data_IF_722670397740
#
_entry.id   IF_722670397740
#
_cell.length_a   1.000
_cell.length_b   1.000
_cell.length_c   1.000
_cell.angle_alpha   90.00
_cell.angle_beta   90.00
_cell.angle_gamma   90.00
#
_symmetry.space_group_name_H-M   'P 1'
#
loop_
_entity.id
_entity.type
_entity.pdbx_description
1 polymer ?
#
# COMPACT_ATOMS: atom_id res chain seq x y z
N UNK A 1 -20.91 -4.27 -17.33
CA UNK A 1 -20.01 -4.79 -16.15
C UNK A 1 -19.49 -3.49 -15.44
N UNK A 2 -19.40 -3.18 -14.27
CA UNK A 2 -19.13 -2.20 -13.63
C UNK A 2 -17.43 -2.08 -13.26
N UNK A 3 -16.71 -1.42 -13.78
CA UNK A 3 -15.55 -1.79 -13.44
C UNK A 3 -15.44 -0.25 -12.29
N UNK A 4 -15.44 -0.41 -11.20
CA UNK A 4 -15.23 0.79 -9.81
C UNK A 4 -14.03 1.13 -9.94
N UNK A 5 -13.77 2.24 -10.68
CA UNK A 5 -12.11 2.79 -11.07
C UNK A 5 -12.23 3.42 -9.15
N UNK A 6 -11.92 2.50 -8.53
CA UNK A 6 -11.69 3.65 -7.64
C UNK A 6 -10.59 4.84 -7.45
N UNK A 7 -11.09 5.93 -7.41
CA UNK A 7 -10.18 6.99 -7.42
C UNK A 7 -9.33 7.36 -6.91
N UNK A 8 -8.58 6.48 -6.54
CA UNK A 8 -7.35 6.53 -5.89
C UNK A 8 -6.34 6.67 -6.85
N UNK A 9 -4.95 8.19 -6.78
CA UNK A 9 -4.28 8.58 -7.60
C UNK A 9 -3.39 7.26 -8.03
N UNK A 10 -3.05 7.37 -9.01
CA UNK A 10 -1.83 6.03 -9.38
C UNK A 10 -0.65 6.59 -9.36
N UNK A 11 0.30 6.52 -9.20
CA UNK A 11 1.92 6.96 -9.25
C UNK A 11 2.58 5.96 -10.65
N UNK A 12 3.56 6.70 -11.24
CA UNK A 12 4.13 5.66 -12.55
C UNK A 12 4.18 4.25 -12.22
N UNK A 13 3.28 3.77 -13.99
CA UNK A 13 3.70 2.34 -14.15
C UNK A 13 4.97 2.13 -14.13
N UNK A 14 5.84 3.07 -14.84
CA UNK A 14 7.42 2.59 -14.82
C UNK A 14 8.35 2.59 -13.32
N UNK A 15 7.83 3.53 -12.30
CA UNK A 15 8.49 2.84 -11.06
C UNK A 15 7.79 1.93 -10.33
N UNK A 16 6.45 1.42 -10.82
CA UNK A 16 5.84 0.31 -10.03
C UNK A 16 6.89 -1.37 -10.74
N UNK A 17 7.30 -1.26 -12.37
CA UNK A 17 7.40 -2.46 -12.74
C UNK A 17 8.95 -2.09 -12.23
N UNK A 18 9.98 -1.37 -12.39
CA UNK A 18 10.82 -1.16 -11.64
C UNK A 18 11.31 -1.82 -9.97
N UNK A 19 10.14 -1.20 -9.34
CA UNK A 19 9.76 -1.50 -7.97
C UNK A 19 9.68 -3.17 -8.01
N UNK A 20 9.24 -3.82 -8.82
CA UNK A 20 8.80 -5.72 -8.62
C UNK A 20 10.08 -6.21 -9.56
N UNK A 21 10.94 -5.37 -10.21
CA UNK A 21 12.29 -6.08 -11.22
C UNK A 21 13.25 -6.19 -9.55
N UNK A 22 13.18 -5.03 -9.01
CA UNK A 22 14.09 -4.68 -7.42
C UNK A 22 13.92 -5.66 -6.72
N UNK A 23 12.58 -5.87 -6.57
CA UNK A 23 12.08 -6.81 -5.09
C UNK A 23 12.58 -8.55 -5.88
N UNK A 24 12.06 -9.00 -7.09
CA UNK A 24 12.31 -10.38 -7.57
C UNK A 24 13.84 -10.34 -8.09
N UNK A 25 14.60 -9.82 -8.06
CA UNK A 25 15.69 -9.68 -8.79
C UNK A 25 16.36 -10.07 -10.35
N UNK A 26 14.73 -10.07 -10.87
CA UNK A 26 14.76 -10.67 -12.16
C UNK A 26 13.44 -9.81 -13.12
N UNK A 27 13.69 -9.57 -14.34
CA UNK A 27 13.27 -9.19 -15.62
C UNK A 27 11.77 -9.28 -14.97
N UNK A 28 11.05 -8.65 -15.53
CA UNK A 28 9.29 -8.92 -15.76
C UNK A 28 9.11 -10.40 -16.46
N UNK A 29 10.03 -9.99 -17.25
CA UNK A 29 10.16 -10.95 -18.95
C UNK A 29 10.36 -11.96 -18.72
N UNK A 30 11.39 -12.17 -17.64
CA UNK A 30 11.70 -13.77 -17.30
C UNK A 30 10.28 -14.90 -16.89
N UNK A 31 9.30 -13.97 -15.95
CA UNK A 31 8.55 -14.49 -14.93
C UNK A 31 7.35 -14.55 -15.55
N UNK A 32 7.17 -13.48 -16.61
CA UNK A 32 5.38 -13.52 -16.68
C UNK A 32 5.43 -12.98 -18.01
N UNK A 33 4.60 -13.45 -18.88
CA UNK A 33 4.30 -14.10 -20.10
C UNK A 33 4.02 -12.81 -20.69
N UNK A 34 3.02 -12.30 -20.39
CA UNK A 34 2.12 -10.44 -20.29
C UNK A 34 1.86 -10.33 -18.98
N UNK A 35 1.79 -8.94 -18.56
CA UNK A 35 1.49 -7.71 -17.54
C UNK A 35 0.76 -6.89 -18.35
N UNK A 36 0.02 -6.13 -17.27
CA UNK A 36 -1.36 -4.72 -18.23
C UNK A 36 -0.53 -3.46 -18.01
N UNK A 37 -0.31 -3.10 -18.44
CA UNK A 37 0.31 -1.57 -19.31
C UNK A 37 0.19 -0.95 -17.98
N UNK A 38 -0.97 -0.83 -17.46
CA UNK A 38 -1.73 -0.09 -16.92
C UNK A 38 -2.52 -0.99 -15.40
N UNK A 39 -2.72 -0.12 -14.42
CA UNK A 39 -3.01 -1.08 -13.07
C UNK A 39 -4.78 -1.29 -13.15
N UNK A 40 -4.75 -2.37 -12.96
CA UNK A 40 -6.01 -2.76 -13.14
C UNK A 40 -7.43 -2.12 -12.04
N UNK A 41 -6.32 -1.92 -10.42
CA UNK A 41 -7.12 -1.30 -9.72
C UNK A 41 -5.97 -0.30 -8.95
N UNK A 42 -7.06 0.51 -7.86
CA UNK A 42 -5.71 0.86 -7.29
C UNK A 42 -6.17 0.56 -5.81
N UNK A 43 -5.33 0.34 -4.79
CA UNK A 43 -5.51 0.15 -3.57
C UNK A 43 -5.02 1.41 -2.77
N UNK A 44 -5.47 1.24 -1.37
CA UNK A 44 -4.92 2.17 -0.44
C UNK A 44 -3.07 2.30 -0.22
N UNK A 45 -2.72 1.31 -0.60
CA UNK A 45 -1.74 0.97 0.11
C UNK A 45 -0.44 0.74 -1.76
N UNK A 46 -1.30 0.95 -2.45
CA UNK A 46 -0.45 0.36 -3.94
C UNK A 46 -1.25 0.36 -4.83
N UNK A 47 -0.96 -0.34 -6.44
CA UNK A 47 -1.57 -0.13 -7.21
C UNK A 47 -1.87 -1.84 -7.35
N UNK A 48 -2.87 -2.27 -8.50
CA UNK A 48 -2.99 -3.54 -8.75
C UNK A 48 -2.49 -4.32 -10.63
N UNK A 49 -1.54 -4.88 -10.67
CA UNK A 49 -1.46 -5.38 -11.97
C UNK A 49 -1.73 -6.85 -12.81
N UNK A 50 -2.63 -6.66 -13.52
CA UNK A 50 -2.86 -7.88 -14.39
C UNK A 50 -1.38 -8.54 -14.90
N UNK A 51 -1.18 -10.26 -14.46
CA UNK A 51 -0.03 -10.43 -14.84
C UNK A 51 -0.40 -12.16 -15.36
N UNK A 52 0.34 -12.74 -16.28
CA UNK A 52 0.31 -14.03 -16.61
C UNK A 52 1.47 -14.75 -16.34
N UNK A 53 1.74 -15.37 -15.88
CA UNK A 53 3.10 -16.23 -15.31
C UNK A 53 3.19 -17.10 -16.66
N UNK A 54 4.95 -16.76 -16.84
CA UNK A 54 5.36 -18.27 -18.10
C UNK A 54 5.22 -19.44 -17.94
N UNK A 55 5.66 -19.96 -17.01
CA UNK A 55 5.70 -21.20 -16.21
C UNK A 55 4.66 -21.75 -16.20
N UNK A 56 3.71 -21.44 -15.98
CA UNK A 56 2.28 -22.15 -15.45
C UNK A 56 1.15 -21.36 -16.58
N UNK A 57 1.09 -20.62 -16.94
CA UNK A 57 0.16 -19.58 -17.60
C UNK A 57 -1.02 -19.14 -17.03
N UNK A 58 -1.06 -19.13 -15.51
CA UNK A 58 -1.79 -18.98 -14.50
C UNK A 58 -1.91 -17.42 -14.29
N UNK A 59 -3.32 -16.65 -14.33
CA UNK A 59 -3.33 -15.43 -14.12
C UNK A 59 -3.22 -15.40 -13.23
N UNK A 60 -2.69 -13.79 -12.63
CA UNK A 60 -2.36 -13.37 -11.42
C UNK A 60 -2.39 -12.19 -11.17
N UNK A 61 -2.66 -11.26 -10.32
CA UNK A 61 -2.95 -10.44 -9.40
C UNK A 61 -1.67 -9.89 -8.77
N UNK A 62 -0.56 -9.10 -9.24
CA UNK A 62 0.24 -7.80 -8.75
C UNK A 62 -0.17 -6.65 -8.35
N UNK A 63 0.16 -6.85 -6.23
CA UNK A 63 -0.32 -5.71 -6.18
C UNK A 63 1.49 -5.50 -5.70
N UNK A 64 1.44 -3.77 -5.87
CA UNK A 64 3.17 -3.09 -5.81
C UNK A 64 2.51 -2.15 -4.83
N UNK A 65 3.73 -1.86 -3.96
CA UNK A 65 3.34 -1.38 -2.82
C UNK A 65 3.65 0.28 -3.31
N UNK A 66 3.09 1.14 -3.39
CA UNK A 66 3.51 2.75 -3.41
C UNK A 66 4.97 3.01 -2.52
N UNK A 67 5.69 3.61 -4.03
CA UNK A 67 7.57 4.48 -3.43
C UNK A 67 7.22 5.02 -2.21
N UNK A 68 7.78 4.92 -0.57
CA UNK A 68 8.15 5.86 0.23
C UNK A 68 7.04 5.72 1.30
N UNK A 69 6.34 4.87 0.95
CA UNK A 69 4.89 5.13 1.57
C UNK A 69 5.24 4.40 3.22
N UNK A 70 6.26 4.00 3.43
CA UNK A 70 6.40 3.64 4.61
C UNK A 70 6.92 5.19 5.30
N UNK A 71 7.58 5.90 5.04
CA UNK A 71 7.92 7.14 5.67
C UNK A 71 6.62 8.17 5.48
N UNK A 72 5.99 8.17 4.89
CA UNK A 72 4.96 8.73 4.50
C UNK A 72 3.73 8.65 5.04
N UNK A 73 3.47 7.34 5.71
CA UNK A 73 2.61 6.70 7.02
C UNK A 73 3.24 7.06 8.24
N UNK A 74 4.58 7.21 8.44
CA UNK A 74 5.65 7.43 9.82
C UNK A 74 5.49 8.84 10.29
N UNK A 75 5.20 9.45 9.22
CA UNK A 75 5.11 11.49 9.17
C UNK A 75 3.63 11.28 9.44
N UNK A 76 2.99 10.48 9.31
CA UNK A 76 1.18 11.25 9.63
C UNK A 76 1.21 10.17 10.84
N UNK A 77 1.14 9.43 11.37
CA UNK A 77 0.95 8.43 12.46
C UNK A 77 1.98 9.55 13.45
N UNK A 78 3.02 10.10 13.30
CA UNK A 78 3.84 10.84 14.00
C UNK A 78 2.68 12.29 14.40
N UNK A 79 2.48 12.94 13.82
CA UNK A 79 1.48 13.91 13.62
C UNK A 79 0.12 13.93 14.30
N UNK A 80 -0.39 12.70 14.11
CA UNK A 80 -2.00 12.50 14.24
C UNK A 80 -1.57 11.81 15.43
N UNK A 81 -0.50 11.41 16.53
CA UNK A 81 -0.43 10.96 17.45
C UNK A 81 0.19 12.11 18.82
N UNK A 82 0.72 12.92 18.00
CA UNK A 82 1.05 14.27 18.85
C UNK A 82 -0.28 15.04 19.07
N UNK A 83 -0.72 14.80 17.79
CA UNK A 83 -2.57 15.47 17.90
C UNK A 83 -3.28 14.95 19.40
N UNK A 84 -3.11 13.68 19.29
CA UNK A 84 -4.21 12.98 20.43
C UNK A 84 -3.18 13.07 21.78
N UNK A 85 -1.90 13.21 21.97
CA UNK A 85 -1.66 13.40 23.35
C UNK A 85 -2.07 15.20 23.38
N UNK A 86 -2.88 15.99 23.39
CA UNK A 86 -2.88 17.14 23.28
C UNK A 86 -4.55 16.89 22.89
N UNK A 87 -5.57 16.19 22.69
CA UNK A 87 -6.48 15.62 23.14
C UNK A 87 -6.68 15.32 24.08
N UNK A 88 -5.75 14.24 24.75
CA UNK A 88 -5.95 13.65 26.31
C UNK A 88 -5.46 14.66 27.25
N UNK A 89 -5.04 15.22 26.90
CA UNK A 89 -4.85 16.31 27.98
C UNK A 89 -5.92 17.73 28.53
N UNK A 90 -6.22 17.66 26.98
CA UNK A 90 -6.67 19.16 26.89
C UNK A 90 -8.35 19.18 26.99
N UNK A 91 -8.58 18.05 26.21
CA UNK A 91 -10.20 17.80 26.22
C UNK A 91 -11.06 16.48 27.05
N UNK A 92 -11.41 16.87 27.89
CA UNK A 92 -12.39 16.19 29.23
C UNK A 92 -13.79 15.20 28.83
N UNK A 93 -14.21 15.86 27.72
CA UNK A 93 -14.94 14.90 27.27
C UNK A 93 -14.84 13.85 26.50
N UNK A 94 -13.80 13.60 26.07
CA UNK A 94 -12.95 12.33 25.54
C UNK A 94 -12.38 11.81 26.39
N UNK A 95 -13.25 10.24 26.94
CA UNK A 95 -12.73 9.52 27.59
C UNK A 95 -12.30 8.30 27.42
N UNK A 96 -12.33 8.02 26.65
CA UNK A 96 -11.41 7.28 25.44
C UNK A 96 -9.96 7.42 25.07
N UNK A 97 -8.44 6.77 25.63
CA UNK A 97 -7.47 7.61 25.29
C UNK A 97 -7.23 7.02 23.55
N UNK A 98 -6.79 8.53 23.36
CA UNK A 98 -6.63 8.71 21.75
C UNK A 98 -5.64 8.03 21.42
N UNK A 99 -4.55 8.41 22.06
CA UNK A 99 -3.11 7.75 21.88
C UNK A 99 -3.04 6.20 21.42
N UNK A 100 -3.68 5.63 22.55
CA UNK A 100 -3.70 3.92 22.83
C UNK A 100 -4.84 3.76 21.38
N UNK A 101 -5.70 4.33 20.87
CA UNK A 101 -6.56 3.81 19.82
C UNK A 101 -5.61 4.31 18.17
N UNK A 102 -4.73 5.46 18.30
CA UNK A 102 -4.00 5.76 17.14
C UNK A 102 -2.47 4.63 17.17
N UNK A 103 -2.09 3.49 17.94
CA UNK A 103 -1.47 3.15 18.67
C UNK A 103 -1.53 1.41 17.55
N UNK A 104 -2.38 1.13 18.23
CA UNK A 104 -3.45 -0.02 17.96
C UNK A 104 -3.87 0.56 15.80
N UNK A 105 -4.50 1.50 15.71
CA UNK A 105 -4.67 1.86 14.03
C UNK A 105 -3.32 1.59 13.40
N UNK A 106 -2.02 2.34 14.32
CA UNK A 106 -0.70 2.56 13.58
C UNK A 106 -0.12 0.69 13.33
N UNK A 107 -0.60 0.04 14.21
CA UNK A 107 0.21 -1.39 14.18
C UNK A 107 -0.80 -2.16 12.90
N UNK A 108 -2.16 -2.12 12.87
CA UNK A 108 -2.80 -2.51 11.59
C UNK A 108 -2.04 -2.46 10.41
N UNK A 109 -1.87 -0.40 10.45
CA UNK A 109 -1.59 -0.21 9.04
C UNK A 109 0.12 -0.94 8.66
N UNK A 110 0.77 -0.44 9.41
CA UNK A 110 2.46 -1.36 9.18
C UNK A 110 2.41 -2.80 9.03
N UNK A 111 1.26 -3.47 9.67
CA UNK A 111 1.38 -4.89 9.63
C UNK A 111 0.93 -5.30 7.70
N UNK A 112 0.17 -4.32 7.10
CA UNK A 112 -0.55 -4.42 5.82
C UNK A 112 0.69 -3.92 4.85
N UNK A 113 1.84 -2.79 5.31
CA UNK A 113 2.97 -2.93 4.27
C UNK A 113 4.08 -4.04 4.90
N UNK A 114 3.47 -4.63 5.37
CA UNK A 114 4.83 -5.99 5.61
C UNK A 114 4.01 -6.78 4.52
N UNK A 115 4.53 -7.18 3.36
CA UNK A 115 4.20 -8.24 2.41
C UNK A 115 5.25 -9.54 2.29
N UNK A 116 5.95 -9.92 3.29
CA UNK A 116 7.04 -10.96 3.47
C UNK A 116 6.92 -11.66 4.45
N UNK A 117 5.19 -12.21 4.46
CA UNK A 117 4.27 -13.00 5.71
C UNK A 117 4.82 -14.26 5.35
#
# INVERSE_FOLDING_TARGET
MNSQKDGLPTFPDEEAFACIERELGVSLDSIFSSISSTPIAAASLGQVYKARLKNSGKLVAIKVQRPNIEEAIGLDFYLIRNLGFFINKYVDIITTDVVALIDEFARRVFQELNYVQ
#
